data_IF_914522725531
#
_entry.id   IF_914522725531
#
_cell.length_a   1.000
_cell.length_b   1.000
_cell.length_c   1.000
_cell.angle_alpha   90.00
_cell.angle_beta   90.00
_cell.angle_gamma   90.00
#
_symmetry.space_group_name_H-M   'P 1'
#
loop_
_entity.id
_entity.type
_entity.pdbx_description
1 polymer ?
#
# COMPACT_ATOMS: atom_id res chain seq x y z
N UNK A 1 3.90 17.88 17.86
CA UNK A 1 3.69 16.87 17.12
C UNK A 1 3.48 15.26 18.29
N UNK A 2 2.28 14.80 17.98
CA UNK A 2 2.18 13.52 18.82
C UNK A 2 2.54 12.43 17.75
N UNK A 3 3.50 12.08 17.88
CA UNK A 3 3.91 10.58 17.15
C UNK A 3 3.04 9.29 17.75
N UNK A 4 2.37 8.99 17.62
CA UNK A 4 1.34 7.77 17.64
C UNK A 4 2.15 6.25 16.97
N UNK A 5 2.87 5.67 17.85
CA UNK A 5 3.39 4.26 17.32
C UNK A 5 1.98 3.84 17.81
N UNK A 6 1.42 3.25 17.03
CA UNK A 6 0.20 2.43 16.77
C UNK A 6 0.88 0.45 17.33
N UNK A 7 1.22 0.66 18.34
CA UNK A 7 1.10 -0.96 18.82
C UNK A 7 -0.12 -1.72 18.99
N UNK A 8 -1.03 -1.38 18.30
CA UNK A 8 -2.52 -1.53 18.73
C UNK A 8 -2.71 -3.02 18.22
N UNK A 9 -3.25 -3.67 19.42
CA UNK A 9 -4.28 -5.05 18.36
C UNK A 9 -5.04 -4.49 17.40
N UNK A 10 -5.07 -5.61 16.40
CA UNK A 10 -5.87 -5.42 15.37
C UNK A 10 -7.87 -4.62 15.52
N UNK A 11 -8.19 -5.05 16.36
CA UNK A 11 -9.30 -4.46 17.11
C UNK A 11 -9.87 -3.04 17.54
N UNK A 12 -8.22 -2.70 18.64
CA UNK A 12 -8.14 -0.85 18.84
C UNK A 12 -7.84 -0.15 17.78
N UNK A 13 -7.04 -0.75 16.51
CA UNK A 13 -7.25 0.07 15.48
C UNK A 13 -8.01 0.35 14.29
N UNK A 14 -9.14 -0.89 14.94
CA UNK A 14 -10.65 -0.98 13.88
C UNK A 14 -11.50 0.03 14.28
N UNK A 15 -11.62 0.25 15.77
CA UNK A 15 -12.33 1.01 16.59
C UNK A 15 -11.83 2.65 16.05
N UNK A 16 -10.78 2.81 16.39
CA UNK A 16 -10.21 4.10 16.57
C UNK A 16 -10.67 4.63 14.63
N UNK A 17 -10.27 3.68 13.78
CA UNK A 17 -9.88 3.98 12.41
C UNK A 17 -11.23 4.31 12.42
N UNK A 18 -12.58 3.52 12.35
CA UNK A 18 -14.14 3.47 12.60
C UNK A 18 -14.28 5.08 12.74
N UNK A 19 -14.28 5.77 14.32
CA UNK A 19 -14.50 6.87 14.77
C UNK A 19 -14.06 8.21 13.94
N UNK A 20 -12.69 7.81 13.77
CA UNK A 20 -11.98 8.55 13.03
C UNK A 20 -12.59 9.25 11.72
N UNK A 21 -12.26 7.81 10.84
CA UNK A 21 -13.57 8.20 9.34
C UNK A 21 -14.88 8.74 9.25
N UNK A 22 -15.60 8.36 10.07
CA UNK A 22 -16.98 8.97 10.32
C UNK A 22 -17.15 10.32 10.61
N UNK A 23 -16.01 10.62 11.34
CA UNK A 23 -16.14 12.38 11.28
C UNK A 23 -15.42 13.44 9.97
N UNK A 24 -14.65 12.16 9.22
CA UNK A 24 -13.63 13.29 8.20
C UNK A 24 -14.55 12.80 7.00
N UNK A 25 -16.12 12.40 6.61
CA UNK A 25 -16.99 11.97 6.11
C UNK A 25 -16.01 11.40 4.57
N UNK A 26 -15.27 10.41 4.86
CA UNK A 26 -14.89 9.13 4.34
C UNK A 26 -15.43 8.62 3.47
N UNK A 27 -15.07 7.69 2.46
CA UNK A 27 -15.60 6.92 1.81
C UNK A 27 -14.65 5.32 1.64
N UNK A 28 -13.32 5.71 1.90
CA UNK A 28 -12.02 4.92 2.01
C UNK A 28 -10.97 5.44 2.81
N UNK A 29 -10.59 4.40 3.45
CA UNK A 29 -9.46 4.78 3.89
C UNK A 29 -8.45 3.19 3.29
N UNK A 30 -7.13 4.04 3.21
CA UNK A 30 -6.17 3.43 2.65
C UNK A 30 -4.24 3.58 3.48
N UNK A 31 -4.05 2.35 4.10
CA UNK A 31 -2.90 3.03 4.55
C UNK A 31 -1.82 1.72 3.81
N UNK A 32 -0.54 1.95 4.63
CA UNK A 32 0.51 0.76 5.50
C UNK A 32 1.39 0.86 6.42
N UNK A 33 0.86 -0.44 7.03
CA UNK A 33 1.79 -0.75 8.05
C UNK A 33 3.16 -0.79 8.44
N UNK A 34 3.59 -0.95 9.76
CA UNK A 34 5.17 -0.97 10.20
C UNK A 34 5.87 -2.42 9.69
N UNK A 35 5.02 -3.66 9.47
CA UNK A 35 5.60 -4.42 8.48
C UNK A 35 5.39 -4.42 7.25
N UNK A 36 5.00 -2.98 6.55
CA UNK A 36 4.57 -3.02 5.32
C UNK A 36 3.32 -4.28 4.65
N UNK A 37 2.86 -4.38 5.86
CA UNK A 37 1.21 -4.62 5.71
C UNK A 37 0.39 -3.56 4.97
N UNK A 38 -0.92 -3.90 4.33
CA UNK A 38 -1.62 -2.62 3.86
C UNK A 38 -2.97 -2.96 4.10
N UNK A 39 -3.61 -1.58 4.53
CA UNK A 39 -4.87 -2.06 4.69
C UNK A 39 -5.67 -1.10 3.78
N UNK A 40 -7.02 -1.59 3.74
CA UNK A 40 -7.96 -1.10 2.93
C UNK A 40 -9.62 -1.14 3.28
N UNK A 41 -9.72 0.08 4.07
CA UNK A 41 -11.05 0.29 4.64
C UNK A 41 -12.25 0.68 3.52
N UNK A 42 -13.06 0.27 3.33
CA UNK A 42 -14.05 0.40 2.18
C UNK A 42 -15.66 0.96 3.50
N UNK A 43 -16.45 1.99 3.24
CA UNK A 43 -17.69 2.03 3.94
C UNK A 43 -18.63 2.05 2.88
N UNK A 44 -19.28 1.33 3.16
CA UNK A 44 -20.47 1.01 2.45
C UNK A 44 -22.11 2.18 3.67
N UNK A 45 -23.46 2.10 2.91
CA UNK A 45 -24.27 2.27 3.90
C UNK A 45 -24.79 1.03 4.59
N UNK A 46 -24.65 -0.33 4.17
CA UNK A 46 -25.13 -1.61 4.86
C UNK A 46 -23.64 -2.36 5.18
N UNK A 47 -22.57 -2.04 4.71
CA UNK A 47 -21.44 -2.62 4.99
C UNK A 47 -19.97 -2.26 4.67
N UNK A 48 -19.31 -2.74 6.19
CA UNK A 48 -17.46 -2.08 6.15
C UNK A 48 -16.71 -3.73 5.48
N UNK A 49 -16.20 -3.01 4.55
CA UNK A 49 -15.28 -3.75 3.88
C UNK A 49 -13.93 -3.50 4.06
N UNK A 50 -13.18 -4.70 5.19
CA UNK A 50 -11.60 -4.65 5.69
C UNK A 50 -10.60 -5.53 4.94
N UNK A 51 -9.98 -4.92 3.94
CA UNK A 51 -9.09 -5.81 3.26
C UNK A 51 -7.93 -5.67 3.71
N UNK A 52 -6.93 -6.78 4.30
CA UNK A 52 -5.87 -6.61 5.08
C UNK A 52 -4.91 -7.91 3.84
N UNK A 53 -3.61 -6.90 3.45
CA UNK A 53 -2.33 -7.44 2.37
C UNK A 53 -1.51 -7.68 3.36
N UNK A 54 -0.80 -9.00 3.35
CA UNK A 54 0.09 -9.38 4.34
C UNK A 54 1.18 -9.27 3.44
N UNK A 55 2.67 -9.07 2.77
CA UNK A 55 3.40 -9.62 2.89
C UNK A 55 3.69 -11.03 3.08
N UNK A 56 4.09 -11.63 1.43
CA UNK A 56 4.20 -13.50 1.99
C UNK A 56 5.54 -14.00 1.67
N UNK A 57 6.27 -14.46 1.94
CA UNK A 57 7.81 -15.35 1.46
C UNK A 57 7.57 -15.15 0.32
N UNK A 58 6.77 -15.63 -0.81
CA UNK A 58 6.88 -15.15 -2.56
C UNK A 58 7.55 -14.25 -2.66
N UNK A 59 8.35 -14.42 -4.08
CA UNK A 59 8.86 -12.99 -4.89
C UNK A 59 7.92 -11.94 -5.24
N UNK A 60 7.57 -10.70 -5.25
CA UNK A 60 6.80 -10.55 -6.20
C UNK A 60 7.09 -10.68 -7.61
N UNK A 61 6.10 -10.77 -8.13
CA UNK A 61 6.35 -11.53 -9.61
C UNK A 61 6.98 -10.35 -10.70
N UNK A 62 6.57 -9.43 -10.22
CA UNK A 62 6.38 -7.37 -11.35
C UNK A 62 7.42 -7.27 -10.86
N UNK A 63 8.10 -7.42 -10.13
CA UNK A 63 9.94 -7.08 -9.88
C UNK A 63 10.54 -7.94 -9.81
N UNK A 64 10.06 -9.23 -9.54
CA UNK A 64 11.09 -10.37 -9.79
C UNK A 64 11.68 -10.44 -8.27
N UNK A 65 11.01 -9.83 -6.92
CA UNK A 65 11.90 -9.82 -5.88
C UNK A 65 12.38 -8.66 -5.44
N UNK A 66 13.10 -7.75 -6.27
CA UNK A 66 13.50 -6.60 -6.34
C UNK A 66 13.35 -5.43 -5.56
N UNK A 67 11.94 -5.14 -5.75
CA UNK A 67 11.38 -4.28 -4.97
C UNK A 67 11.28 -2.81 -5.71
N UNK A 68 12.07 -2.86 -6.69
CA UNK A 68 11.62 -1.78 -7.98
C UNK A 68 12.26 -2.30 -9.04
N UNK A 69 11.86 -1.46 -10.04
CA UNK A 69 12.34 -1.93 -11.78
C UNK A 69 12.75 -0.34 -12.40
N UNK A 70 13.30 -0.79 -13.06
CA UNK A 70 14.05 0.51 -13.79
C UNK A 70 13.13 0.78 -15.37
N UNK A 71 12.81 1.97 -15.10
CA UNK A 71 12.25 3.03 -15.87
C UNK A 71 13.13 3.66 -16.94
N UNK A 72 12.81 3.33 -18.21
CA UNK A 72 13.32 4.28 -18.85
C UNK A 72 13.09 5.90 -19.03
N UNK A 73 13.99 6.55 -18.74
CA UNK A 73 13.63 8.12 -19.09
C UNK A 73 12.89 8.40 -19.66
N UNK A 74 12.10 9.02 -19.97
CA UNK A 74 10.93 9.26 -20.86
C UNK A 74 11.70 10.76 -21.63
N UNK A 75 12.27 11.42 -20.95
CA UNK A 75 13.02 12.93 -21.77
C UNK A 75 14.37 12.08 -22.82
N UNK A 76 14.84 10.67 -22.31
CA UNK A 76 15.60 10.54 -23.34
C UNK A 76 15.32 9.24 -24.15
N UNK A 77 14.19 8.72 -23.63
CA UNK A 77 13.90 6.96 -24.27
C UNK A 77 14.73 6.16 -24.02
N UNK A 78 15.45 6.50 -22.81
CA UNK A 78 16.65 5.56 -21.89
C UNK A 78 18.01 5.33 -22.89
N UNK A 79 18.15 6.59 -23.46
CA UNK A 79 19.65 6.85 -24.40
C UNK A 79 20.69 7.22 -23.08
N UNK A 80 20.17 7.70 -22.05
CA UNK A 80 21.37 8.56 -21.19
C UNK A 80 22.00 9.56 -21.45
N UNK A 81 22.37 9.71 -22.43
CA UNK A 81 23.54 10.20 -23.19
C UNK A 81 23.06 11.77 -22.99
N UNK A 82 23.22 13.33 -22.20
CA UNK A 82 23.02 14.44 -22.23
C UNK A 82 21.87 14.46 -21.88
N UNK A 83 21.20 13.61 -21.74
CA UNK A 83 19.81 14.09 -20.71
C UNK A 83 20.33 14.64 -19.31
N UNK A 84 19.61 15.97 -19.20
CA UNK A 84 19.91 16.22 -17.78
C UNK A 84 18.86 16.09 -16.61
N UNK A 85 18.05 15.41 -17.09
CA UNK A 85 16.69 15.26 -16.34
C UNK A 85 17.26 13.59 -15.30
N UNK A 86 17.46 12.80 -16.28
CA UNK A 86 18.07 11.35 -15.87
C UNK A 86 19.62 11.39 -15.48
N UNK A 87 20.66 12.82 -15.53
CA UNK A 87 21.70 12.93 -15.41
C UNK A 87 22.64 11.57 -15.91
N UNK A 88 22.02 11.47 -17.36
CA UNK A 88 23.39 10.77 -18.32
C UNK A 88 23.00 9.17 -18.12
N UNK A 89 21.80 8.81 -17.21
CA UNK A 89 21.88 7.06 -17.02
C UNK A 89 21.16 6.69 -17.73
N UNK A 90 20.20 7.37 -18.70
CA UNK A 90 19.06 7.08 -19.73
C UNK A 90 17.52 6.02 -18.45
N UNK A 91 18.17 5.32 -17.48
CA UNK A 91 17.01 4.67 -16.80
C UNK A 91 17.25 5.85 -15.23
N UNK A 92 15.57 5.22 -14.86
CA UNK A 92 15.70 5.73 -13.07
C UNK A 92 14.70 4.34 -12.69
N UNK A 93 15.45 4.14 -11.76
CA UNK A 93 14.61 2.89 -10.38
C UNK A 93 12.84 3.71 -9.68
N UNK A 94 12.36 3.45 -10.03
CA UNK A 94 11.47 3.25 -9.58
C UNK A 94 10.57 2.34 -8.72
N UNK A 95 10.38 2.37 -7.64
CA UNK A 95 9.69 1.82 -6.46
C UNK A 95 8.61 0.96 -7.19
N UNK A 96 8.36 -0.68 -7.02
CA UNK A 96 7.85 -1.32 -7.30
C UNK A 96 6.20 -1.22 -6.98
N UNK A 97 4.77 -0.72 -7.68
CA UNK A 97 3.61 -0.33 -6.86
C UNK A 97 2.71 -1.36 -6.64
N UNK A 98 3.60 -2.79 -6.94
CA UNK A 98 2.77 -4.33 -7.10
C UNK A 98 2.95 -4.42 -5.57
N UNK A 99 4.12 -4.08 -5.39
CA UNK A 99 5.18 -4.91 -3.86
C UNK A 99 5.38 -2.98 -3.05
N UNK A 100 5.13 -2.36 -3.50
CA UNK A 100 5.73 -1.21 -2.44
C UNK A 100 6.91 -0.82 -2.03
N UNK A 101 8.07 -1.68 -3.19
CA UNK A 101 9.69 -1.85 -2.69
C UNK A 101 9.81 -2.89 -1.85
N UNK A 102 8.92 -3.83 -1.25
CA UNK A 102 9.27 -4.58 -0.51
C UNK A 102 10.09 -5.69 -1.60
N UNK A 103 9.42 -5.85 -2.65
CA UNK A 103 9.90 -7.39 -3.62
C UNK A 103 9.30 -8.06 -2.90
N UNK A 104 8.30 -8.31 -2.40
CA UNK A 104 7.19 -9.58 -1.93
C UNK A 104 6.30 -9.59 -2.44
N UNK A 105 5.63 -9.96 -2.57
CA UNK A 105 3.88 -10.53 -3.22
C UNK A 105 2.89 -10.53 -1.69
N UNK A 106 1.30 -10.22 -1.73
CA UNK A 106 0.65 -9.85 -0.92
C UNK A 106 -0.37 -11.13 -1.00
N UNK A 107 -0.81 -11.48 0.00
CA UNK A 107 -2.14 -12.25 0.45
C UNK A 107 -2.85 -11.48 1.17
N UNK A 108 -3.88 -11.36 0.50
CA UNK A 108 -5.00 -10.74 0.90
C UNK A 108 -6.53 -11.47 1.99
N UNK A 109 -6.46 -11.10 3.16
CA UNK A 109 -7.18 -10.97 3.87
C UNK A 109 -8.31 -10.26 3.94
N UNK A 110 -9.81 -11.03 3.35
CA UNK A 110 -10.73 -10.08 3.28
C UNK A 110 -11.82 -10.44 4.28
N UNK A 111 -12.29 -9.53 4.96
CA UNK A 111 -13.29 -9.30 6.03
C UNK A 111 -14.50 -8.19 5.47
N UNK A 112 -15.63 -8.97 5.42
CA UNK A 112 -16.93 -7.81 5.38
C UNK A 112 -17.82 -8.41 6.81
N UNK A 113 -18.44 -6.44 6.80
CA UNK A 113 -19.46 -6.42 8.40
C UNK A 113 -20.72 -6.13 7.26
N UNK A 114 -21.46 -6.87 7.95
CA UNK A 114 -22.86 -6.39 7.53
C UNK A 114 -23.70 -6.84 8.81
N UNK A 115 -24.12 -5.71 8.78
CA UNK A 115 -25.45 -5.47 10.20
C UNK A 115 -24.32 -5.86 11.50
N UNK A 116 -23.15 -4.80 11.06
CA UNK A 116 -22.25 -4.98 12.29
C UNK A 116 -21.85 -6.10 12.68
N UNK A 117 -21.87 -7.55 12.18
CA UNK A 117 -20.85 -8.77 12.13
C UNK A 117 -19.99 -9.02 10.92
N UNK A 118 -18.97 -9.42 11.54
CA UNK A 118 -17.96 -10.41 10.51
C UNK A 118 -18.69 -11.47 10.07
N UNK A 119 -18.64 -11.31 8.69
CA UNK A 119 -18.56 -12.90 7.79
C UNK A 119 -17.60 -13.12 7.41
#
# INVERSE_FOLDING_TARGET
MKTVLLSLGLEELREGLERWAKSQRLDEVRGVGPANERFRIDFCPSRIRLQLSVPTEKECYYCEGKGTYKKRCEFCGGRGKKCEFCGGKGEEEEVCFICNGTGKDYCDLLVWFEDGRAR
#
